data_IF_089582835121
#
_entry.id   IF_089582835121
#
_cell.length_a   1.000
_cell.length_b   1.000
_cell.length_c   1.000
_cell.angle_alpha   90.00
_cell.angle_beta   90.00
_cell.angle_gamma   90.00
#
_symmetry.space_group_name_H-M   'P 1'
#
loop_
_entity.id
_entity.type
_entity.pdbx_description
1 polymer ?
#
# COMPACT_ATOMS: atom_id res chain seq x y z
N UNK A 1 2.56 15.00 10.34
CA UNK A 1 2.00 14.79 9.00
C UNK A 1 1.36 15.63 8.06
N UNK A 2 0.02 16.03 8.24
CA UNK A 2 -0.62 16.68 7.28
C UNK A 2 -0.27 18.27 7.13
N UNK A 3 0.10 18.83 8.83
CA UNK A 3 0.91 19.97 7.78
C UNK A 3 1.86 20.09 6.85
N UNK A 4 3.07 18.76 7.23
CA UNK A 4 4.29 18.66 6.54
C UNK A 4 3.39 18.38 4.55
N UNK A 5 2.53 17.40 4.34
CA UNK A 5 1.62 17.40 3.57
C UNK A 5 1.09 18.86 2.48
N UNK A 6 0.15 19.25 3.26
CA UNK A 6 0.19 20.69 3.12
C UNK A 6 1.30 22.00 2.65
N UNK A 7 2.43 21.71 3.32
CA UNK A 7 3.88 22.51 3.03
C UNK A 7 4.08 22.28 1.48
N UNK A 8 4.02 20.69 1.36
CA UNK A 8 4.70 19.85 0.36
C UNK A 8 3.50 20.39 -1.13
N UNK A 9 2.55 19.97 -0.56
CA UNK A 9 1.75 20.70 -1.89
C UNK A 9 1.29 22.30 -1.45
N UNK A 10 2.34 23.27 -1.63
CA UNK A 10 2.27 24.49 -1.91
C UNK A 10 2.70 24.46 -3.75
N UNK A 11 1.87 25.28 -4.46
CA UNK A 11 2.21 25.57 -5.94
C UNK A 11 3.55 26.35 -6.57
N UNK A 12 3.89 26.70 -5.44
CA UNK A 12 5.11 27.79 -5.50
C UNK A 12 6.38 26.57 -5.30
N UNK A 13 6.26 25.21 -4.89
CA UNK A 13 7.23 24.27 -4.85
C UNK A 13 7.51 23.10 -6.28
N UNK A 14 6.38 23.31 -7.12
CA UNK A 14 6.54 22.43 -8.33
C UNK A 14 6.31 21.10 -7.89
N UNK A 15 5.60 20.20 -6.89
CA UNK A 15 5.70 18.96 -6.45
C UNK A 15 4.29 19.05 -6.30
N UNK A 16 3.66 18.04 -7.14
CA UNK A 16 2.30 17.58 -6.95
C UNK A 16 2.29 16.23 -5.70
N UNK A 17 1.30 15.99 -4.97
CA UNK A 17 0.89 15.93 -4.34
C UNK A 17 -0.14 14.80 -4.02
N UNK A 18 -0.25 13.42 -4.16
CA UNK A 18 -1.19 12.63 -4.79
C UNK A 18 -1.40 11.16 -3.55
N UNK A 19 -3.21 11.60 -2.94
CA UNK A 19 -3.13 10.55 -2.07
C UNK A 19 -3.80 9.97 -2.54
N UNK A 20 -3.72 8.67 -2.57
CA UNK A 20 -4.61 7.08 -3.03
C UNK A 20 -4.77 6.89 -1.84
N UNK A 21 -6.46 6.36 -1.71
CA UNK A 21 -7.64 6.29 -0.54
C UNK A 21 -6.88 3.94 -0.52
N UNK A 22 -6.21 3.94 1.16
CA UNK A 22 -6.27 2.95 2.28
C UNK A 22 -7.97 2.68 2.50
N UNK A 23 -7.53 1.59 3.31
CA UNK A 23 -9.04 1.10 3.58
C UNK A 23 -8.79 1.74 5.19
N UNK A 24 -8.39 2.67 5.35
CA UNK A 24 -8.19 3.21 6.91
C UNK A 24 -8.87 4.30 6.45
N UNK A 25 -8.65 4.83 5.63
CA UNK A 25 -9.21 6.32 4.76
C UNK A 25 -10.43 6.81 4.47
N UNK A 26 -11.59 5.49 4.04
CA UNK A 26 -13.18 5.65 4.08
C UNK A 26 -13.67 6.83 4.76
N UNK A 27 -13.09 6.69 5.72
CA UNK A 27 -14.23 7.85 6.82
C UNK A 27 -13.13 8.92 6.44
N UNK A 28 -11.93 9.63 5.81
CA UNK A 28 -10.79 10.65 5.96
C UNK A 28 -10.74 11.25 4.96
N UNK A 29 -11.41 11.22 3.47
CA UNK A 29 -11.08 10.94 1.91
C UNK A 29 -11.51 12.47 2.21
N UNK A 30 -13.33 12.85 2.54
CA UNK A 30 -13.04 13.96 2.31
C UNK A 30 -12.54 14.98 3.00
N UNK A 31 -12.42 14.31 4.76
CA UNK A 31 -11.80 15.34 5.35
C UNK A 31 -9.95 15.87 4.48
N UNK A 32 -9.67 14.72 4.43
CA UNK A 32 -7.89 15.23 3.42
C UNK A 32 -8.07 16.01 2.62
N UNK A 33 -9.83 16.16 1.13
CA UNK A 33 -9.75 16.57 -0.05
C UNK A 33 -9.93 18.73 0.43
N UNK A 34 -11.11 18.47 1.24
CA UNK A 34 -11.48 19.93 1.84
C UNK A 34 -10.30 20.59 3.02
N UNK A 35 -9.33 19.89 3.70
CA UNK A 35 -8.45 20.58 4.66
C UNK A 35 -7.00 20.99 3.80
N UNK A 36 -6.83 19.53 2.89
CA UNK A 36 -4.92 19.98 2.98
C UNK A 36 -5.16 20.48 0.79
N UNK A 37 -6.30 20.45 0.39
CA UNK A 37 -6.15 20.94 -1.05
C UNK A 37 -5.34 19.94 -1.72
N UNK A 38 -4.97 18.76 -1.63
CA UNK A 38 -4.09 17.85 -2.41
C UNK A 38 -5.38 16.60 -3.55
N UNK A 39 -4.52 16.29 -4.05
CA UNK A 39 -5.98 15.41 -5.28
C UNK A 39 -5.82 13.28 -4.21
N UNK A 40 -7.11 13.47 -3.93
CA UNK A 40 -7.65 12.07 -3.55
C UNK A 40 -8.34 11.20 -4.30
N UNK A 41 -7.53 10.08 -4.46
CA UNK A 41 -8.25 9.14 -5.51
C UNK A 41 -8.05 7.48 -4.91
N UNK A 42 -9.02 6.48 -5.25
CA UNK A 42 -9.15 5.21 -4.95
C UNK A 42 -7.82 4.73 -6.16
N UNK A 43 -7.97 5.07 -7.10
CA UNK A 43 -6.58 4.86 -7.67
C UNK A 43 -5.87 5.81 -8.48
N UNK A 44 -4.63 5.69 -8.62
CA UNK A 44 -3.74 6.82 -9.31
C UNK A 44 -3.07 6.18 -10.59
N UNK A 45 -3.38 6.41 -12.01
CA UNK A 45 -2.61 5.81 -13.09
C UNK A 45 -1.74 7.61 -13.67
N UNK A 46 -0.85 6.75 -13.81
CA UNK A 46 0.24 7.72 -14.82
C UNK A 46 1.15 7.21 -15.68
N UNK A 47 1.45 8.32 -16.96
CA UNK A 47 1.85 7.81 -17.85
C UNK A 47 3.51 8.68 -17.64
N UNK A 48 4.77 7.94 -18.12
CA UNK A 48 5.89 8.57 -18.08
C UNK A 48 7.05 7.54 -18.59
N UNK A 49 7.48 8.40 -19.68
CA UNK A 49 8.54 7.37 -20.81
C UNK A 49 7.61 6.66 -21.17
N UNK A 50 6.51 6.62 -22.24
CA UNK A 50 6.21 5.69 -22.65
C UNK A 50 5.09 4.41 -21.82
N UNK A 51 5.60 4.54 -20.39
CA UNK A 51 5.08 3.48 -19.79
C UNK A 51 3.96 4.08 -18.67
N UNK A 52 3.10 2.80 -18.51
CA UNK A 52 1.34 3.31 -17.54
C UNK A 52 2.41 2.74 -16.33
N UNK A 53 1.56 3.33 -15.31
CA UNK A 53 2.20 3.38 -13.78
C UNK A 53 0.40 3.40 -12.99
N UNK A 54 0.71 2.19 -12.42
CA UNK A 54 -0.23 2.09 -11.64
C UNK A 54 -0.62 2.35 -9.70
N UNK A 55 -0.68 3.18 -8.85
CA UNK A 55 -1.01 3.48 -7.59
C UNK A 55 -2.40 3.02 -7.21
N UNK A 56 -2.65 1.86 -6.21
CA UNK A 56 -3.49 1.25 -5.28
C UNK A 56 -3.12 0.74 -4.25
N UNK A 57 -4.37 0.88 -3.61
CA UNK A 57 -3.83 0.73 -2.02
C UNK A 57 -3.30 -0.99 -1.71
N UNK A 58 -4.38 -1.88 -2.12
CA UNK A 58 -4.54 -3.37 -2.20
C UNK A 58 -4.62 -4.05 -1.73
N UNK A 59 -5.38 -3.27 -0.80
CA UNK A 59 -7.24 -3.63 0.07
C UNK A 59 -7.97 -4.37 -1.03
N UNK A 60 -7.88 -4.14 -2.08
CA UNK A 60 -9.01 -4.58 -3.05
C UNK A 60 -9.00 -5.39 -3.06
N UNK A 61 -7.45 -6.38 -3.33
CA UNK A 61 -7.58 -7.76 -3.71
C UNK A 61 -7.32 -8.61 -2.54
N UNK A 62 -7.73 -8.63 -1.26
CA UNK A 62 -8.26 -9.07 -0.53
C UNK A 62 -9.58 -9.62 -0.34
N UNK A 63 -10.76 -9.13 -1.00
CA UNK A 63 -12.05 -9.51 -1.50
C UNK A 63 -12.01 -10.50 -2.69
N UNK A 64 -11.33 -10.11 -3.41
CA UNK A 64 -11.19 -10.61 -4.77
C UNK A 64 -10.83 -12.06 -5.27
N UNK A 65 -10.25 -12.18 -4.15
CA UNK A 65 -9.44 -13.58 -3.60
C UNK A 65 -10.66 -14.49 -3.04
N UNK A 66 -11.37 -13.79 -1.97
CA UNK A 66 -12.14 -14.27 -1.03
C UNK A 66 -13.71 -14.89 -1.08
N UNK A 67 -14.01 -16.21 -1.85
CA UNK A 67 -15.22 -17.07 -1.68
C UNK A 67 -15.56 -17.74 -0.35
N UNK A 68 -14.22 -17.75 -0.12
CA UNK A 68 -13.98 -18.72 1.39
C UNK A 68 -12.40 -18.62 2.11
N UNK A 69 -12.19 -17.21 2.45
CA UNK A 69 -11.55 -16.52 3.50
C UNK A 69 -11.59 -15.53 3.90
N UNK A 70 -13.14 -15.21 4.89
CA UNK A 70 -13.29 -14.42 5.47
C UNK A 70 -13.13 -14.54 6.94
N UNK A 71 -12.77 -15.83 7.12
CA UNK A 71 -11.90 -16.21 8.39
C UNK A 71 -10.53 -15.39 9.26
N UNK A 72 -9.85 -15.19 8.37
CA UNK A 72 -8.65 -14.32 8.82
C UNK A 72 -8.23 -13.04 8.97
N UNK A 73 -9.23 -12.30 8.04
CA UNK A 73 -9.06 -10.64 8.17
C UNK A 73 -10.54 -10.26 9.45
N UNK A 74 -11.46 -11.53 9.86
CA UNK A 74 -12.13 -11.00 10.93
C UNK A 74 -11.36 -11.71 12.14
N UNK A 75 -10.62 -12.67 11.87
CA UNK A 75 -9.61 -13.08 13.13
C UNK A 75 -8.28 -12.29 13.66
N UNK A 76 -7.66 -11.23 12.51
CA UNK A 76 -6.87 -10.81 12.52
C UNK A 76 -7.51 -8.99 13.30
N UNK A 77 -8.25 -8.32 12.56
CA UNK A 77 -9.13 -7.18 13.28
C UNK A 77 -9.53 -7.67 14.68
N UNK A 78 -10.19 -8.51 15.29
CA UNK A 78 -10.76 -8.62 16.22
C UNK A 78 -9.77 -9.45 16.90
N UNK A 79 -8.34 -9.67 16.62
CA UNK A 79 -7.51 -10.07 17.53
C UNK A 79 -6.57 -8.98 17.69
N UNK A 80 -6.58 -8.37 16.66
CA UNK A 80 -5.92 -6.46 16.93
C UNK A 80 -6.55 -5.83 18.18
N UNK A 81 -7.97 -5.83 17.74
CA UNK A 81 -8.86 -5.30 19.17
C UNK A 81 -8.96 -5.92 20.36
N UNK A 82 -8.61 -7.41 20.21
CA UNK A 82 -8.80 -7.52 21.68
C UNK A 82 -7.14 -7.38 22.06
N UNK A 83 -5.80 -7.63 21.55
CA UNK A 83 -4.50 -7.01 22.45
C UNK A 83 -4.70 -5.45 22.65
N UNK A 84 -5.36 -4.92 22.41
CA UNK A 84 -5.79 -3.46 23.10
C UNK A 84 -6.83 -3.25 24.35
N UNK A 85 -7.68 -4.62 24.59
CA UNK A 85 -8.24 -4.81 25.73
C UNK A 85 -7.47 -5.76 26.90
N UNK A 86 -6.62 -6.58 26.27
CA UNK A 86 -6.02 -7.33 27.25
C UNK A 86 -4.61 -6.88 27.24
N UNK A 87 -4.29 -6.36 28.87
CA UNK A 87 -2.95 -5.62 29.37
C UNK A 87 -1.96 -6.59 29.33
N UNK A 88 -2.12 -7.79 28.97
CA UNK A 88 -1.20 -8.83 29.82
C UNK A 88 -1.35 -10.35 28.77
N UNK A 89 -0.03 -10.05 28.39
CA UNK A 89 1.00 -10.72 27.08
C UNK A 89 0.37 -12.28 26.20
N UNK A 90 0.67 -11.60 25.45
CA UNK A 90 0.67 -12.25 24.29
C UNK A 90 1.79 -11.35 23.00
N UNK A 91 3.05 -10.51 23.06
CA UNK A 91 3.72 -10.24 22.49
C UNK A 91 4.48 -11.28 21.48
N UNK A 92 3.37 -11.73 20.50
CA UNK A 92 4.31 -11.68 19.19
C UNK A 92 5.01 -10.86 18.56
N UNK A 93 6.14 -10.91 18.75
CA UNK A 93 7.39 -9.63 17.68
C UNK A 93 6.06 -9.69 16.71
N UNK A 94 5.77 -8.33 16.23
CA UNK A 94 5.12 -8.05 14.64
C UNK A 94 6.09 -8.30 13.21
N UNK A 95 7.10 -9.20 13.93
CA UNK A 95 8.03 -9.75 12.76
C UNK A 95 7.87 -11.22 12.92
N UNK A 96 7.57 -11.76 13.65
CA UNK A 96 7.19 -12.90 14.17
C UNK A 96 5.54 -13.67 13.47
N UNK A 97 4.83 -12.32 13.36
CA UNK A 97 3.37 -12.15 12.45
C UNK A 97 3.62 -12.29 11.42
N UNK A 98 4.54 -11.72 10.40
CA UNK A 98 4.66 -11.34 9.28
C UNK A 98 5.94 -12.49 8.64
N UNK A 99 6.28 -12.56 8.94
CA UNK A 99 7.43 -14.53 8.97
C UNK A 99 6.41 -15.72 8.73
N UNK A 100 5.00 -15.50 9.65
CA UNK A 100 4.25 -16.71 9.44
C UNK A 100 3.87 -16.69 7.64
N UNK A 101 3.72 -18.19 7.82
CA UNK A 101 3.90 -18.85 6.19
C UNK A 101 2.16 -18.03 5.78
N UNK A 102 1.25 -18.19 6.58
CA UNK A 102 -0.08 -17.46 5.97
C UNK A 102 0.25 -15.98 5.43
N UNK A 103 0.92 -15.05 6.63
CA UNK A 103 0.95 -13.92 5.93
C UNK A 103 1.65 -13.88 5.01
N UNK A 104 2.36 -14.42 4.68
CA UNK A 104 3.48 -13.94 3.29
C UNK A 104 2.52 -14.86 2.00
N UNK A 105 1.82 -15.68 2.70
CA UNK A 105 1.06 -16.40 1.58
C UNK A 105 0.02 -15.18 1.07
N UNK A 106 -0.59 -14.09 2.10
CA UNK A 106 -1.65 -13.20 1.74
C UNK A 106 -0.81 -12.28 0.88
N UNK A 107 0.39 -11.73 1.39
CA UNK A 107 1.26 -10.92 0.24
C UNK A 107 1.49 -10.90 -0.73
N UNK A 108 1.73 -12.51 -1.16
CA UNK A 108 1.71 -13.13 -2.67
C UNK A 108 0.65 -13.17 -3.48
N UNK A 109 -0.77 -13.34 -2.78
CA UNK A 109 -2.05 -13.05 -3.16
C UNK A 109 -2.85 -11.82 -3.40
N UNK A 110 -2.20 -10.96 -3.13
CA UNK A 110 -2.39 -9.97 -3.18
C UNK A 110 -1.68 -9.30 -4.17
N UNK A 111 -0.39 -9.39 -3.99
CA UNK A 111 0.50 -9.02 -5.13
C UNK A 111 0.10 -9.30 -6.65
N UNK A 112 -0.01 -10.89 -6.56
CA UNK A 112 -1.16 -11.65 -7.98
C UNK A 112 -2.32 -10.84 -8.37
N UNK A 113 -3.04 -10.83 -7.69
CA UNK A 113 -4.23 -10.05 -7.73
C UNK A 113 -3.68 -8.19 -8.32
N UNK A 114 -3.01 -7.61 -7.99
CA UNK A 114 -2.78 -6.08 -8.12
C UNK A 114 -2.30 -6.62 -9.79
N UNK A 115 -1.19 -7.62 -10.07
CA UNK A 115 -0.71 -7.75 -11.21
C UNK A 115 -1.51 -7.91 -12.20
N UNK A 116 -2.77 -9.09 -12.19
CA UNK A 116 -3.87 -9.13 -12.98
C UNK A 116 -4.59 -7.78 -13.04
N UNK A 117 -5.13 -6.79 -11.72
CA UNK A 117 -5.43 -5.77 -12.38
C UNK A 117 -4.87 -4.77 -12.76
N UNK A 118 -3.39 -4.64 -13.06
CA UNK A 118 -2.22 -3.87 -14.07
C UNK A 118 -2.28 -3.79 -15.02
N UNK A 119 -2.44 -5.25 -15.65
CA UNK A 119 -2.60 -6.35 -16.91
C UNK A 119 -4.18 -5.31 -17.73
N UNK A 120 -5.17 -5.27 -16.50
CA UNK A 120 -6.42 -5.11 -17.11
C UNK A 120 -6.64 -3.69 -17.50
N UNK A 121 -5.46 -2.74 -16.86
CA UNK A 121 -5.65 -1.56 -17.28
C UNK A 121 -4.40 -1.55 -18.33
N UNK A 122 -3.68 -2.30 -19.20
CA UNK A 122 -2.38 -2.00 -19.23
C UNK A 122 -0.98 -1.36 -18.61
N UNK A 123 -1.16 -1.78 -17.64
CA UNK A 123 -0.09 -1.12 -16.85
C UNK A 123 1.18 -1.65 -16.41
N UNK A 124 2.42 -1.24 -17.21
CA UNK A 124 3.65 -1.58 -16.88
C UNK A 124 4.02 -2.14 -15.43
N UNK A 125 3.50 -1.18 -14.70
CA UNK A 125 3.87 -1.20 -13.27
C UNK A 125 2.71 -1.29 -12.29
N UNK A 126 2.81 -1.41 -10.83
CA UNK A 126 1.57 -1.44 -10.16
C UNK A 126 2.35 -1.12 -9.04
N UNK A 127 1.98 -0.20 -8.09
CA UNK A 127 2.43 -0.01 -6.66
C UNK A 127 1.03 0.08 -5.43
N UNK A 128 1.92 -1.03 -4.42
CA UNK A 128 0.84 -0.96 -3.44
C UNK A 128 1.23 -0.31 -2.37
N UNK A 129 0.46 -0.75 -0.92
CA UNK A 129 0.56 -0.88 0.32
C UNK A 129 -0.10 -2.39 1.22
N UNK A 130 -0.57 -1.80 1.89
CA UNK A 130 -1.90 -2.39 2.68
C UNK A 130 -1.20 -3.75 3.56
N UNK A 131 -0.33 -4.38 2.85
CA UNK A 131 0.35 -5.93 2.96
C UNK A 131 1.24 -5.68 4.42
N UNK A 132 1.98 -4.32 4.33
CA UNK A 132 3.19 -3.65 5.18
C UNK A 132 4.29 -4.63 5.16
N UNK A 133 4.50 -5.79 3.98
CA UNK A 133 5.79 -6.51 3.93
C UNK A 133 5.87 -5.71 2.48
N UNK A 134 7.49 -5.31 2.25
CA UNK A 134 8.07 -4.73 1.45
C UNK A 134 8.12 -6.04 0.45
N UNK A 135 8.09 -6.16 -0.66
CA UNK A 135 8.07 -7.29 -1.72
C UNK A 135 8.00 -6.55 -3.07
N UNK A 136 8.74 -7.19 -4.16
CA UNK A 136 9.18 -6.92 -5.61
C UNK A 136 8.73 -8.37 -6.48
N UNK A 137 7.83 -8.37 -7.00
CA UNK A 137 7.36 -9.23 -8.09
C UNK A 137 6.96 -8.70 -9.27
N UNK A 138 7.69 -9.39 -10.23
CA UNK A 138 7.16 -9.60 -12.08
C UNK A 138 6.45 -10.64 -12.20
N UNK A 139 5.37 -10.41 -13.00
CA UNK A 139 4.89 -11.09 -13.91
C UNK A 139 4.47 -10.90 -15.12
N UNK A 140 4.86 -11.85 -16.29
CA UNK A 140 4.23 -11.37 -17.96
C UNK A 140 4.82 -10.15 -18.29
N UNK A 141 5.44 -9.26 -17.76
CA UNK A 141 6.06 -8.33 -18.07
C UNK A 141 5.61 -6.65 -17.30
N UNK A 142 4.42 -7.32 -16.22
CA UNK A 142 4.47 -6.57 -15.02
C UNK A 142 4.67 -6.38 -14.01
N UNK A 143 5.35 -4.97 -13.26
CA UNK A 143 6.13 -4.80 -12.63
C UNK A 143 5.15 -4.59 -11.32
N UNK A 144 5.52 -6.02 -10.06
CA UNK A 144 4.56 -4.91 -8.62
C UNK A 144 6.04 -4.89 -7.82
N UNK A 145 5.35 -3.50 -6.64
CA UNK A 145 6.13 -3.28 -5.71
C UNK A 145 5.02 -3.16 -4.54
N UNK A 146 5.47 -3.49 -3.53
CA UNK A 146 4.74 -3.15 -2.11
C UNK A 146 5.64 -2.21 -1.25
N UNK A 147 5.29 -0.97 -0.80
CA UNK A 147 6.28 0.04 -0.22
C UNK A 147 6.38 -1.03 1.08
N UNK A 148 5.95 -1.63 1.85
CA UNK A 148 5.81 -2.14 2.94
C UNK A 148 5.05 -0.77 4.19
N UNK A 149 5.30 -0.67 5.48
CA UNK A 149 5.14 0.30 6.09
C UNK A 149 5.68 1.10 7.11
N UNK A 150 5.33 2.35 7.58
CA UNK A 150 6.58 3.16 8.16
C UNK A 150 6.23 3.47 9.52
N UNK A 151 5.98 1.96 10.01
CA UNK A 151 5.49 1.76 11.47
C UNK A 151 6.29 0.36 11.71
N UNK A 152 6.80 -0.19 10.97
CA UNK A 152 7.97 -1.35 11.04
C UNK A 152 9.34 -1.05 10.82
N UNK A 153 10.29 -1.60 11.00
CA UNK A 153 12.10 -1.31 11.39
C UNK A 153 12.79 -2.65 10.12
N UNK A 154 13.17 -2.86 9.35
CA UNK A 154 13.37 -1.26 8.46
C UNK A 154 12.12 -0.88 8.34
N UNK A 155 11.85 0.28 7.76
CA UNK A 155 10.55 0.91 7.18
C UNK A 155 11.27 1.41 5.42
N UNK A 156 10.18 1.30 4.69
CA UNK A 156 10.67 1.49 3.42
C UNK A 156 10.16 2.50 2.43
N UNK A 157 10.45 2.79 1.55
CA UNK A 157 10.05 3.85 0.50
C UNK A 157 9.79 3.48 -1.05
N UNK A 158 9.55 3.69 -1.78
CA UNK A 158 9.71 3.32 -3.49
C UNK A 158 10.14 4.62 -3.67
N UNK A 159 11.25 4.84 -4.54
CA UNK A 159 11.38 5.87 -5.70
C UNK A 159 11.26 5.21 -7.15
N UNK A 160 11.43 6.17 -7.94
CA UNK A 160 11.38 6.15 -9.19
C UNK A 160 12.19 7.38 -9.64
N UNK A 161 13.16 7.18 -10.25
CA UNK A 161 14.08 8.38 -11.06
C UNK A 161 13.59 8.75 -12.59
N UNK A 162 14.08 9.85 -13.06
CA UNK A 162 13.93 10.29 -14.41
C UNK A 162 14.00 9.58 -15.84
N UNK A 163 14.59 8.27 -15.09
CA UNK A 163 15.09 7.20 -16.23
C UNK A 163 14.04 6.29 -16.15
N UNK A 164 13.02 6.40 -15.38
CA UNK A 164 11.92 5.69 -14.66
C UNK A 164 12.39 3.76 -13.68
N UNK A 165 13.59 3.94 -13.44
CA UNK A 165 14.38 2.91 -12.34
C UNK A 165 13.41 3.27 -11.50
N UNK A 166 13.22 2.15 -10.76
CA UNK A 166 12.31 1.65 -9.68
C UNK A 166 13.17 1.29 -8.45
N UNK A 167 13.33 1.69 -7.17
CA UNK A 167 13.79 1.17 -6.14
C UNK A 167 13.13 0.93 -4.81
N UNK A 168 13.25 0.17 -4.07
CA UNK A 168 12.98 0.32 -2.76
C UNK A 168 13.90 0.76 -1.65
N UNK A 169 13.48 2.16 -1.24
CA UNK A 169 14.49 2.15 -0.27
C UNK A 169 14.24 1.83 1.32
N UNK A 170 15.44 2.05 2.09
CA UNK A 170 15.33 1.20 3.23
C UNK A 170 15.23 2.93 4.23
N UNK A 171 14.65 2.88 5.06
CA UNK A 171 14.55 4.42 5.79
C UNK A 171 14.70 4.01 7.11
N UNK A 172 16.17 4.18 7.93
CA UNK A 172 16.17 3.90 8.97
C UNK A 172 16.03 4.32 10.16
#
# INVERSE_FOLDING_TARGET
LLSFIRKLSNPEKEIDVIWVNGNHDEDLSEIMSHLIGIDVYEEYIWNENEKIYLAIHGHQFDRFLNENVVVSNVASFVYDKMQRISPQKQIIPRFVKRASKSWLRLSHKVADGAIEYAKSKNADFVFCGHTHQTLSKEIDGVKYYNSGCWTDIPSSMITINNLGEIEIVNID
#
